data_IF_161058391234
#
_entry.id   IF_161058391234
#
_cell.length_a   1.000
_cell.length_b   1.000
_cell.length_c   1.000
_cell.angle_alpha   90.00
_cell.angle_beta   90.00
_cell.angle_gamma   90.00
#
_symmetry.space_group_name_H-M   'P 1'
#
loop_
_entity.id
_entity.type
_entity.pdbx_description
1 polymer ?
#
# COMPACT_ATOMS: atom_id res chain seq x y z
N UNK A 1 31.29 22.78 -6.65
CA UNK A 1 29.78 22.33 -7.95
C UNK A 1 29.34 21.14 -7.02
N UNK A 2 28.38 21.23 -6.40
CA UNK A 2 27.69 20.01 -5.32
C UNK A 2 27.03 19.60 -6.29
N UNK A 3 26.94 18.02 -6.75
CA UNK A 3 26.07 17.73 -7.27
C UNK A 3 24.85 17.16 -5.87
N UNK A 4 23.83 17.46 -5.75
CA UNK A 4 22.84 17.10 -5.34
C UNK A 4 22.18 15.39 -5.46
N UNK A 5 22.06 14.53 -4.25
CA UNK A 5 22.16 13.23 -4.81
C UNK A 5 20.81 12.90 -5.30
N UNK A 6 20.69 13.13 -6.72
CA UNK A 6 19.41 12.30 -7.30
C UNK A 6 18.44 11.69 -6.42
N UNK A 7 16.97 11.85 -6.01
CA UNK A 7 16.37 10.56 -5.35
C UNK A 7 16.22 9.79 -6.20
N UNK A 8 15.65 8.24 -5.87
CA UNK A 8 14.72 7.89 -7.05
C UNK A 8 13.66 8.15 -7.49
N UNK A 9 13.30 8.14 -8.92
CA UNK A 9 12.35 8.88 -9.82
C UNK A 9 10.80 8.21 -9.13
N UNK A 10 10.28 9.12 -9.35
CA UNK A 10 8.73 8.52 -9.64
C UNK A 10 8.55 7.92 -10.83
N UNK A 11 8.33 6.55 -10.11
CA UNK A 11 8.38 5.48 -10.89
C UNK A 11 6.52 5.29 -11.19
N UNK A 12 6.64 5.14 -12.52
CA UNK A 12 4.99 5.00 -13.29
C UNK A 12 4.35 5.47 -13.94
N UNK A 13 3.71 6.05 -15.42
CA UNK A 13 3.68 6.97 -15.95
C UNK A 13 2.66 8.16 -15.45
N UNK A 14 2.63 9.57 -16.04
CA UNK A 14 1.71 10.45 -15.73
C UNK A 14 1.84 11.65 -17.25
N UNK A 15 2.88 11.37 -17.49
CA UNK A 15 3.48 12.57 -18.53
C UNK A 15 1.91 12.71 -19.85
N UNK A 16 0.85 14.07 -19.78
CA UNK A 16 0.63 14.83 -21.06
C UNK A 16 1.38 15.56 -21.04
N UNK A 17 1.01 16.09 -22.08
CA UNK A 17 2.08 17.44 -22.62
C UNK A 17 0.88 18.62 -22.10
N UNK A 18 1.81 19.85 -21.02
CA UNK A 18 1.19 20.90 -20.82
C UNK A 18 1.08 22.02 -21.93
N UNK A 19 -0.37 22.28 -22.25
CA UNK A 19 -0.28 23.77 -23.15
C UNK A 19 -1.98 24.19 -22.72
N UNK A 20 -2.19 25.57 -22.29
CA UNK A 20 -3.13 26.14 -22.34
C UNK A 20 -3.83 26.22 -21.23
N UNK A 21 -4.52 27.67 -20.50
CA UNK A 21 -3.77 29.09 -20.47
C UNK A 21 -4.37 29.51 -18.96
N UNK A 22 -3.58 30.03 -18.24
CA UNK A 22 -3.77 31.38 -17.78
C UNK A 22 -4.38 30.84 -16.42
N UNK A 23 -3.38 30.94 -14.89
CA UNK A 23 -3.69 31.52 -13.65
C UNK A 23 -4.61 32.16 -13.21
N UNK A 24 -5.76 32.00 -12.51
CA UNK A 24 -6.13 33.33 -11.73
C UNK A 24 -5.70 33.63 -10.27
N UNK A 25 -5.36 34.44 -9.64
CA UNK A 25 -4.72 35.31 -8.60
C UNK A 25 -5.74 34.02 -7.47
N UNK A 26 -4.57 33.63 -6.13
CA UNK A 26 -5.02 32.76 -5.42
C UNK A 26 -5.28 31.14 -5.48
N UNK A 27 -4.75 30.73 -6.81
CA UNK A 27 -3.95 29.32 -7.17
C UNK A 27 -2.30 29.19 -7.01
N UNK A 28 -2.15 28.20 -6.06
CA UNK A 28 -1.17 27.67 -4.96
C UNK A 28 -0.63 26.76 -6.31
N UNK A 29 0.77 26.65 -6.89
CA UNK A 29 0.99 25.00 -7.41
C UNK A 29 1.64 24.46 -6.63
N UNK A 30 1.36 23.32 -6.73
CA UNK A 30 1.61 22.38 -5.96
C UNK A 30 3.45 21.72 -6.53
N UNK A 31 4.60 21.91 -6.13
CA UNK A 31 5.27 21.47 -6.78
C UNK A 31 5.56 20.05 -5.97
N UNK A 32 5.10 18.59 -6.21
CA UNK A 32 5.18 17.15 -5.46
C UNK A 32 4.55 16.60 -6.45
N UNK A 33 5.10 15.78 -6.87
CA UNK A 33 4.46 14.14 -7.14
C UNK A 33 4.53 14.87 -8.82
N UNK A 34 5.75 14.12 -9.81
CA UNK A 34 5.37 13.69 -11.13
C UNK A 34 5.36 14.99 -11.81
N UNK A 35 5.58 14.80 -13.27
CA UNK A 35 5.29 15.99 -14.20
C UNK A 35 4.38 16.64 -14.37
N UNK A 36 3.09 16.52 -13.83
CA UNK A 36 1.69 17.01 -13.65
C UNK A 36 1.85 18.37 -12.99
N UNK A 37 0.72 19.42 -14.10
CA UNK A 37 0.85 20.67 -13.13
C UNK A 37 -0.79 20.62 -11.99
N UNK A 38 -0.43 20.35 -10.99
CA UNK A 38 -1.19 20.24 -9.94
C UNK A 38 -1.52 21.81 -8.76
N UNK A 39 -2.78 21.87 -9.14
CA UNK A 39 -2.83 23.65 -8.84
C UNK A 39 -4.26 23.40 -7.31
N UNK A 40 -3.16 23.68 -6.27
CA UNK A 40 -4.30 24.33 -5.08
C UNK A 40 -5.16 25.19 -4.95
N UNK A 41 -6.47 25.12 -4.87
CA UNK A 41 -7.44 26.14 -4.59
C UNK A 41 -8.04 25.98 -3.23
N UNK A 42 -7.68 26.56 -2.37
CA UNK A 42 -8.35 26.45 -0.71
C UNK A 42 -8.23 25.26 -0.66
N UNK A 43 -9.84 24.36 -0.60
CA UNK A 43 -9.59 23.01 0.25
C UNK A 43 -9.52 21.86 -0.62
N UNK A 44 -9.32 22.21 -2.18
CA UNK A 44 -9.30 21.86 -3.42
C UNK A 44 -7.91 21.42 -4.37
N UNK A 45 -7.70 20.58 -4.89
CA UNK A 45 -6.71 20.16 -5.99
C UNK A 45 -7.46 20.00 -7.40
N UNK A 46 -6.96 20.74 -8.26
CA UNK A 46 -7.11 20.38 -9.63
C UNK A 46 -5.85 20.02 -10.10
N UNK A 47 -5.89 18.47 -11.09
CA UNK A 47 -5.06 17.95 -11.50
C UNK A 47 -5.75 17.92 -13.36
N UNK A 48 -4.65 17.36 -14.11
CA UNK A 48 -5.17 16.64 -15.44
C UNK A 48 -5.78 15.35 -15.55
N UNK A 49 -6.86 15.07 -16.01
CA UNK A 49 -7.38 14.05 -16.55
C UNK A 49 -6.80 12.92 -17.29
N UNK A 50 -6.84 11.60 -17.19
CA UNK A 50 -6.30 10.92 -17.73
C UNK A 50 -7.54 9.75 -18.47
N UNK A 51 -7.58 9.06 -19.39
CA UNK A 51 -8.25 7.82 -20.06
C UNK A 51 -8.73 7.23 -18.72
N UNK A 52 -7.70 7.11 -17.74
CA UNK A 52 -7.99 5.66 -16.51
C UNK A 52 -9.18 6.75 -15.19
N UNK A 53 -9.03 8.38 -15.79
CA UNK A 53 -9.92 9.05 -14.84
C UNK A 53 -11.22 8.71 -13.84
N UNK A 54 -11.82 7.95 -15.06
CA UNK A 54 -13.20 7.22 -14.89
C UNK A 54 -13.02 6.12 -13.51
N UNK A 55 -12.25 5.24 -14.31
CA UNK A 55 -11.89 4.36 -13.26
C UNK A 55 -11.60 4.75 -11.86
N UNK A 56 -10.41 5.61 -11.52
CA UNK A 56 -10.14 6.19 -10.20
C UNK A 56 -11.23 6.89 -9.64
N UNK A 57 -12.36 7.90 -10.53
CA UNK A 57 -13.10 8.02 -9.78
C UNK A 57 -14.61 7.34 -9.76
N UNK A 58 -14.88 5.97 -10.03
CA UNK A 58 -15.85 5.28 -9.55
C UNK A 58 -15.18 4.56 -7.98
N UNK A 59 -13.32 4.35 -7.97
CA UNK A 59 -12.86 3.82 -7.06
C UNK A 59 -13.00 4.93 -5.70
N UNK A 60 -12.63 6.23 -6.31
CA UNK A 60 -12.74 7.21 -5.03
C UNK A 60 -14.51 7.17 -4.56
N UNK A 61 -15.50 6.86 -5.27
CA UNK A 61 -17.12 7.15 -4.73
C UNK A 61 -17.17 5.61 -3.97
N UNK A 62 -16.57 4.89 -4.02
CA UNK A 62 -16.90 3.74 -3.23
C UNK A 62 -16.15 3.63 -2.26
N UNK A 63 -15.21 4.09 -2.34
CA UNK A 63 -13.93 4.06 -1.03
C UNK A 63 -14.66 5.32 0.26
N UNK A 64 -15.29 5.94 -0.45
CA UNK A 64 -16.14 7.51 0.62
C UNK A 64 -17.37 6.52 1.07
N UNK A 65 -18.35 6.16 0.23
CA UNK A 65 -19.47 5.01 0.72
C UNK A 65 -18.72 3.96 1.18
N UNK A 66 -17.82 3.25 1.47
CA UNK A 66 -17.41 2.20 2.40
C UNK A 66 -16.94 3.27 3.50
N UNK A 67 -16.97 4.72 3.95
CA UNK A 67 -16.03 4.98 4.61
C UNK A 67 -14.61 5.06 5.11
N UNK A 68 -13.98 4.78 3.91
CA UNK A 68 -12.57 4.97 3.95
C UNK A 68 -11.82 6.40 3.66
N UNK A 69 -12.17 7.38 5.28
CA UNK A 69 -12.19 8.57 4.65
C UNK A 69 -10.49 9.35 4.47
N UNK A 70 -9.76 8.27 4.19
CA UNK A 70 -8.11 8.53 4.02
C UNK A 70 -7.68 9.12 2.42
N UNK A 71 -9.18 8.92 1.73
CA UNK A 71 -8.78 9.00 0.65
C UNK A 71 -9.11 10.75 -0.03
N UNK A 72 -8.65 11.29 -1.16
CA UNK A 72 -10.12 12.67 -1.47
C UNK A 72 -10.91 12.02 -2.02
N UNK A 73 -12.15 13.13 -1.76
CA UNK A 73 -13.55 13.04 -2.89
C UNK A 73 -13.34 13.37 -4.12
N UNK A 74 -14.24 13.29 -4.80
CA UNK A 74 -14.06 13.44 -5.89
C UNK A 74 -15.57 14.67 -6.28
N UNK A 75 -14.80 15.70 -6.57
CA UNK A 75 -16.24 16.99 -6.59
C UNK A 75 -16.71 17.03 -8.39
N UNK A 76 -16.06 16.78 -9.01
CA UNK A 76 -16.31 16.82 -10.42
C UNK A 76 -15.02 17.20 -11.47
N UNK A 77 -15.13 16.86 -12.87
CA UNK A 77 -14.03 16.76 -13.79
C UNK A 77 -14.22 17.67 -15.21
N UNK A 78 -14.34 18.95 -15.35
CA UNK A 78 -14.37 20.03 -16.64
C UNK A 78 -13.18 20.16 -16.81
N UNK A 79 -12.80 20.69 -18.52
CA UNK A 79 -12.37 20.77 -19.47
C UNK A 79 -10.77 20.25 -19.09
N UNK A 80 -10.86 18.67 -19.48
CA UNK A 80 -9.27 17.80 -18.79
C UNK A 80 -8.68 18.05 -17.57
N UNK A 81 -9.87 18.58 -16.17
CA UNK A 81 -9.25 18.91 -14.94
C UNK A 81 -10.27 18.09 -14.15
N UNK A 82 -9.59 17.21 -13.18
CA UNK A 82 -10.47 16.75 -12.47
C UNK A 82 -10.31 17.49 -10.79
N UNK A 83 -10.96 17.48 -10.01
CA UNK A 83 -10.88 18.71 -8.81
C UNK A 83 -11.34 17.30 -7.60
N UNK A 84 -10.14 17.33 -7.05
CA UNK A 84 -10.50 16.62 -5.72
C UNK A 84 -10.08 17.47 -4.46
N UNK A 85 -10.15 16.80 -2.98
CA UNK A 85 -10.06 17.56 -1.77
C UNK A 85 -8.56 17.60 -1.85
N UNK A 86 -8.19 18.53 -0.97
CA UNK A 86 -6.89 18.60 -0.72
C UNK A 86 -7.01 17.89 0.74
N UNK A 87 -5.86 17.08 0.50
CA UNK A 87 -5.65 16.21 2.20
C UNK A 87 -4.75 17.08 3.14
N UNK A 88 -5.04 18.20 4.03
CA UNK A 88 -3.92 18.49 4.58
C UNK A 88 -2.80 17.50 4.86
N UNK A 89 -1.66 17.73 5.44
CA UNK A 89 -0.63 17.52 5.78
C UNK A 89 0.65 17.47 4.70
N UNK A 90 1.52 16.83 5.17
CA UNK A 90 3.01 16.67 4.21
C UNK A 90 3.16 15.52 3.51
N UNK A 91 3.66 15.51 1.99
CA UNK A 91 4.15 14.46 1.84
C UNK A 91 5.65 13.71 1.91
N UNK A 92 5.98 12.48 1.97
CA UNK A 92 7.04 11.93 2.18
C UNK A 92 8.32 12.26 0.93
N UNK A 93 8.22 13.32 -0.07
CA UNK A 93 9.30 13.62 -1.14
C UNK A 93 10.63 13.29 -1.24
N UNK A 94 11.48 12.81 -1.72
CA UNK A 94 12.66 12.56 -1.78
C UNK A 94 13.11 13.92 -1.66
N UNK A 95 14.68 13.90 -0.69
CA UNK A 95 14.98 12.91 0.10
C UNK A 95 13.83 12.56 1.01
N UNK A 96 13.39 11.34 1.66
CA UNK A 96 12.74 11.07 2.36
C UNK A 96 12.93 11.83 3.73
N UNK A 97 12.02 12.41 4.46
CA UNK A 97 12.13 13.26 5.61
C UNK A 97 12.67 12.01 7.22
N UNK A 98 13.09 12.39 7.80
CA UNK A 98 13.39 11.44 9.12
C UNK A 98 11.85 11.07 9.39
N UNK A 99 10.67 11.98 9.28
CA UNK A 99 8.90 11.75 9.96
C UNK A 99 8.51 10.56 8.89
N UNK A 100 9.03 11.07 7.99
CA UNK A 100 8.00 9.81 6.40
C UNK A 100 9.29 8.52 6.85
N UNK A 101 10.57 8.62 7.52
CA UNK A 101 11.20 7.17 7.84
C UNK A 101 10.97 7.11 8.74
N UNK A 102 10.35 7.38 9.77
CA UNK A 102 10.28 7.08 11.12
C UNK A 102 9.34 5.61 11.44
N UNK A 103 9.69 5.16 12.64
CA UNK A 103 9.58 3.70 12.79
C UNK A 103 7.92 3.95 13.32
N UNK A 104 6.98 4.86 13.25
CA UNK A 104 5.64 5.50 13.45
C UNK A 104 5.25 5.56 11.95
N UNK A 105 5.57 6.30 11.07
CA UNK A 105 5.18 6.03 9.62
C UNK A 105 5.30 5.20 9.32
N UNK A 106 6.38 3.99 9.03
CA UNK A 106 6.43 2.79 8.85
C UNK A 106 5.47 1.84 9.23
N UNK A 107 4.61 1.84 10.65
CA UNK A 107 3.70 1.09 11.49
C UNK A 107 1.72 1.95 10.16
N UNK A 108 1.95 3.25 10.53
CA UNK A 108 0.94 4.02 9.96
C UNK A 108 0.28 3.48 8.92
N UNK A 109 1.40 3.69 7.91
CA UNK A 109 1.77 3.37 6.45
C UNK A 109 0.89 1.75 6.45
N UNK A 110 1.47 0.69 7.07
CA UNK A 110 0.98 -0.27 6.82
C UNK A 110 -0.51 -0.75 7.22
N UNK A 111 -0.68 -0.37 8.05
CA UNK A 111 -2.24 0.19 8.79
C UNK A 111 -3.06 0.81 8.11
N UNK A 112 -2.91 1.76 7.14
CA UNK A 112 -3.46 2.84 6.16
C UNK A 112 -3.59 1.74 5.17
N UNK A 113 -2.81 0.87 4.76
CA UNK A 113 -2.74 -0.02 3.55
C UNK A 113 -3.86 -1.16 4.09
N UNK A 114 -3.22 -1.96 5.21
CA UNK A 114 -4.68 -2.98 5.30
C UNK A 114 -6.23 -2.02 5.23
N UNK A 115 -6.52 -1.09 5.96
CA UNK A 115 -7.58 -0.57 5.61
C UNK A 115 -8.21 -0.42 4.21
N UNK A 116 -7.13 0.42 3.84
CA UNK A 116 -7.49 1.00 2.07
C UNK A 116 -8.01 -0.92 1.86
N UNK A 117 -7.06 -1.58 1.80
CA UNK A 117 -7.33 -3.38 0.99
C UNK A 117 -9.00 -3.73 1.72
N UNK A 118 -9.18 -4.08 2.85
CA UNK A 118 -9.96 -3.78 3.66
C UNK A 118 -11.30 -3.53 3.02
N UNK A 119 -11.49 -2.08 2.57
CA UNK A 119 -12.23 -1.55 2.47
C UNK A 119 -12.63 -1.61 0.76
N UNK A 120 -11.75 -2.16 -0.12
CA UNK A 120 -11.62 -2.44 -1.41
C UNK A 120 -12.10 -3.72 -1.77
N UNK A 121 -11.71 -4.36 -0.78
CA UNK A 121 -11.96 -5.92 -1.02
C UNK A 121 -13.42 -6.56 -1.53
N UNK A 122 -14.70 -5.85 -0.65
CA UNK A 122 -15.91 -5.90 -0.83
C UNK A 122 -16.36 -5.78 -2.25
N UNK A 123 -16.13 -4.56 -2.86
CA UNK A 123 -15.55 -4.22 -4.87
C UNK A 123 -14.97 -4.25 -5.48
N UNK A 124 -14.25 -4.92 -5.50
CA UNK A 124 -12.66 -5.18 -6.48
C UNK A 124 -12.97 -6.08 -7.34
N UNK A 125 -13.32 -6.88 -7.19
CA UNK A 125 -14.52 -8.17 -8.55
C UNK A 125 -15.86 -7.29 -9.11
N UNK A 126 -16.24 -6.46 -8.47
CA UNK A 126 -17.45 -5.99 -8.72
C UNK A 126 -16.94 -4.95 -10.34
N UNK A 127 -15.93 -3.77 -10.04
CA UNK A 127 -15.57 -3.26 -10.75
C UNK A 127 -14.56 -3.61 -12.03
N UNK A 128 -15.31 -2.82 -13.33
CA UNK A 128 -14.70 -3.12 -14.58
C UNK A 128 -13.43 -3.95 -15.05
N UNK A 129 -12.99 -4.57 -15.60
CA UNK A 129 -11.55 -5.36 -16.30
C UNK A 129 -10.67 -3.84 -16.69
N UNK A 130 -10.95 -3.51 -17.81
CA UNK A 130 -10.66 -2.31 -18.53
C UNK A 130 -11.03 -0.87 -18.47
N UNK A 131 -10.17 -0.25 -18.91
CA UNK A 131 -10.23 1.30 -18.55
C UNK A 131 -9.14 1.91 -17.23
N UNK A 132 -8.37 1.08 -16.69
CA UNK A 132 -7.44 1.49 -15.75
C UNK A 132 -6.02 1.42 -16.61
N UNK A 133 -5.48 2.35 -16.02
CA UNK A 133 -3.73 2.82 -16.52
C UNK A 133 -3.17 1.62 -16.57
N UNK A 134 -3.26 0.79 -15.77
CA UNK A 134 -2.67 -0.73 -15.59
C UNK A 134 -3.39 -1.89 -15.93
N UNK A 135 -2.95 -2.90 -16.38
CA UNK A 135 -4.27 -4.21 -16.67
C UNK A 135 -4.24 -4.44 -15.14
N UNK A 136 -5.66 -4.96 -14.97
CA UNK A 136 -6.10 -6.16 -14.17
C UNK A 136 -5.26 -7.18 -14.21
N UNK A 137 -5.17 -7.29 -12.62
CA UNK A 137 -4.24 -8.42 -12.44
C UNK A 137 -5.07 -9.50 -11.26
N UNK A 138 -4.94 -10.78 -11.72
CA UNK A 138 -5.48 -11.96 -11.37
C UNK A 138 -4.44 -12.56 -10.04
N UNK A 139 -5.33 -13.50 -8.86
CA UNK A 139 -6.26 -12.94 -8.63
C UNK A 139 -6.85 -12.16 -8.40
N UNK A 140 -8.01 -11.36 -8.92
CA UNK A 140 -8.72 -10.03 -8.25
C UNK A 140 -8.95 -10.56 -6.22
N UNK A 141 -8.13 -9.99 -5.59
CA UNK A 141 -8.32 -9.97 -4.08
C UNK A 141 -8.88 -8.27 -3.83
N UNK A 142 -8.32 -7.12 -3.57
CA UNK A 142 -8.34 -6.21 -3.33
C UNK A 142 -8.33 -5.16 -4.81
N UNK A 143 -8.75 -3.51 -4.59
CA UNK A 143 -7.88 -2.64 -5.68
C UNK A 143 -6.90 -2.27 -5.18
N UNK A 144 -5.47 -2.56 -5.30
CA UNK A 144 -4.22 -2.21 -5.19
C UNK A 144 -4.04 -0.70 -5.96
N UNK A 145 -3.46 0.13 -4.95
CA UNK A 145 -2.93 1.16 -5.16
C UNK A 145 -1.96 1.53 -6.19
N UNK A 146 -0.98 0.05 -6.36
CA UNK A 146 -0.09 0.22 -7.73
C UNK A 146 1.12 1.33 -7.75
N UNK A 147 1.52 2.01 -6.47
CA UNK A 147 2.16 2.56 -5.93
C UNK A 147 2.45 3.85 -5.06
N UNK A 148 2.48 2.56 -4.05
CA UNK A 148 2.17 2.88 -2.50
C UNK A 148 3.37 3.41 -1.67
N UNK A 149 3.63 4.68 -1.93
CA UNK A 149 4.94 4.90 -1.12
C UNK A 149 4.41 6.38 -0.86
N UNK A 150 5.63 6.75 0.03
CA UNK A 150 6.29 7.90 0.97
C UNK A 150 5.52 9.17 0.23
N UNK A 151 5.58 9.42 -0.63
CA UNK A 151 5.42 10.54 -1.71
C UNK A 151 4.06 10.44 -2.04
N UNK A 152 3.54 9.53 -2.29
CA UNK A 152 1.94 9.27 -2.62
C UNK A 152 0.99 9.13 -0.91
N UNK A 153 1.77 9.23 0.08
CA UNK A 153 1.12 9.24 1.73
C UNK A 153 0.75 10.66 2.23
N UNK A 154 0.18 11.54 2.79
CA UNK A 154 -0.16 12.92 3.38
C UNK A 154 0.02 12.30 4.83
N UNK A 155 0.93 13.01 5.60
CA UNK A 155 1.66 12.77 6.97
C UNK A 155 1.01 13.75 7.82
N UNK A 156 0.58 13.64 9.08
CA UNK A 156 1.20 14.89 9.78
C UNK A 156 1.70 14.31 11.31
N UNK A 157 2.20 14.98 11.19
CA UNK A 157 3.87 14.64 11.58
C UNK A 157 4.37 13.30 11.15
N UNK A 158 5.00 12.38 12.17
CA UNK A 158 5.25 11.16 12.27
C UNK A 158 4.37 9.82 11.54
N UNK A 159 2.61 10.45 11.48
CA UNK A 159 1.85 9.84 11.39
C UNK A 159 1.45 9.94 9.87
N UNK A 160 1.38 8.72 9.23
CA UNK A 160 0.39 8.30 7.22
C UNK A 160 -1.08 8.03 7.43
N UNK A 161 -1.84 9.61 7.27
CA UNK A 161 -3.25 9.90 7.55
C UNK A 161 -3.75 9.90 6.44
N UNK A 162 -3.36 10.56 5.25
CA UNK A 162 -3.85 10.16 3.74
C UNK A 162 -3.31 9.19 2.54
N UNK A 163 -3.76 8.90 1.61
CA UNK A 163 -3.17 8.58 0.70
C UNK A 163 -3.95 9.12 -0.55
N UNK A 164 -2.77 9.17 -1.23
CA UNK A 164 -3.57 10.19 -3.08
C UNK A 164 -2.54 9.64 -4.30
N UNK A 165 -3.02 9.89 -5.39
CA UNK A 165 -2.47 9.70 -6.52
C UNK A 165 -3.09 8.08 -6.95
N UNK A 166 -4.30 7.83 -7.21
CA UNK A 166 -4.74 6.61 -7.70
C UNK A 166 -4.84 6.46 -9.18
N UNK A 167 -3.64 6.94 -9.67
CA UNK A 167 -3.75 6.44 -11.23
C UNK A 167 -3.51 5.70 -11.41
N UNK A 168 -2.54 4.97 -10.77
CA UNK A 168 -1.81 3.35 -10.77
C UNK A 168 -2.57 2.10 -10.08
N UNK A 169 -3.88 2.90 -9.86
CA UNK A 169 -4.74 1.77 -8.58
C UNK A 169 -5.39 1.02 -10.29
N UNK A 170 -5.74 -0.33 -9.40
CA UNK A 170 -6.72 -1.54 -10.41
C UNK A 170 -6.56 -3.01 -9.22
N UNK A 171 -7.89 -3.51 -9.80
CA UNK A 171 -8.47 -4.73 -8.83
C UNK A 171 -6.90 -5.83 -9.23
N UNK A 172 -6.35 -6.02 -8.27
CA UNK A 172 -5.13 -6.85 -7.88
C UNK A 172 -5.29 -7.99 -7.09
N UNK A 173 -4.25 -8.90 -6.67
CA UNK A 173 -3.66 -9.74 -5.44
C UNK A 173 -3.22 -8.42 -4.95
N UNK A 174 -3.40 -8.34 -3.35
CA UNK A 174 -2.56 -7.60 -2.49
C UNK A 174 -1.48 -7.84 -2.52
N UNK A 175 -0.59 -9.20 -2.42
CA UNK A 175 0.24 -9.00 -2.39
C UNK A 175 1.40 -8.31 -3.55
N UNK A 176 1.20 -7.75 -4.38
CA UNK A 176 1.27 -6.57 -5.23
C UNK A 176 1.62 -5.71 -4.65
N UNK A 177 0.92 -4.90 -4.21
CA UNK A 177 0.97 -4.07 -2.73
C UNK A 177 1.72 -3.63 -1.78
N UNK A 178 2.02 -4.94 -1.19
CA UNK A 178 2.52 -5.02 -0.19
C UNK A 178 4.24 -5.43 -0.92
N UNK A 179 4.43 -5.53 -1.91
CA UNK A 179 6.09 -5.68 -2.72
C UNK A 179 6.34 -4.41 -2.94
N UNK A 180 5.41 -3.27 -3.36
CA UNK A 180 5.67 -1.95 -3.82
C UNK A 180 6.19 -1.06 -2.31
N UNK A 181 4.87 -1.34 -1.58
CA UNK A 181 5.16 -0.88 -0.30
C UNK A 181 6.30 -1.36 0.77
N UNK A 182 6.76 -2.51 0.84
CA UNK A 182 7.93 -2.90 1.37
C UNK A 182 9.41 -2.49 1.21
N UNK A 183 9.24 -2.46 -0.57
CA UNK A 183 10.15 -1.71 -1.00
C UNK A 183 10.94 -0.08 -0.98
N UNK A 184 9.43 0.37 -0.97
CA UNK A 184 9.38 1.50 -0.42
C UNK A 184 9.54 2.44 0.75
N UNK A 185 9.15 1.58 1.70
CA UNK A 185 8.63 2.35 3.20
C UNK A 185 9.73 1.79 4.06
N UNK A 186 10.46 0.62 3.90
CA UNK A 186 11.47 -0.16 4.42
C UNK A 186 12.60 0.24 3.69
N UNK A 187 13.30 0.74 3.09
CA UNK A 187 14.31 0.93 1.91
C UNK A 187 14.87 -0.18 1.65
N UNK A 188 14.53 -1.27 1.15
CA UNK A 188 15.14 -2.57 0.55
C UNK A 188 15.95 -2.37 -0.77
N UNK A 189 17.11 -1.25 -0.16
CA UNK A 189 18.00 -1.12 -0.90
C UNK A 189 19.94 -1.42 -0.75
N UNK A 190 20.64 -1.50 -1.42
CA UNK A 190 21.74 -1.87 -0.68
C UNK A 190 22.32 -0.51 -0.11
N UNK A 191 22.24 -0.51 0.95
CA UNK A 191 23.09 -0.08 2.44
C UNK A 191 24.25 1.12 1.90
N UNK A 192 25.05 0.15 0.77
CA UNK A 192 26.69 0.76 0.46
C UNK A 192 25.95 2.03 -0.70
N UNK A 193 24.68 2.18 -1.54
CA UNK A 193 24.59 3.19 -2.10
C UNK A 193 24.03 4.27 -0.95
N UNK A 194 24.61 5.42 -1.50
CA UNK A 194 24.46 6.76 -0.63
C UNK A 194 23.57 7.70 -0.65
N UNK A 195 23.06 7.87 1.05
CA UNK A 195 21.65 7.57 1.21
C UNK A 195 20.41 6.53 1.49
N UNK A 196 21.23 5.59 1.36
CA UNK A 196 20.50 4.47 2.11
C UNK A 196 21.13 4.12 3.59
N UNK A 197 20.04 4.56 4.71
CA UNK A 197 20.14 4.73 6.09
C UNK A 197 19.87 3.15 7.03
N UNK A 198 18.92 2.59 6.20
CA UNK A 198 19.11 1.39 7.55
C UNK A 198 20.08 0.21 6.96
N UNK A 199 20.90 -0.26 7.54
CA UNK A 199 21.64 -1.64 7.31
C UNK A 199 20.56 -3.19 6.90
N UNK A 200 21.02 -4.20 6.71
CA UNK A 200 20.28 -5.57 5.95
C UNK A 200 20.08 -5.84 7.25
N UNK A 201 20.05 -5.67 8.63
CA UNK A 201 19.42 -6.17 9.77
C UNK A 201 18.76 -5.67 10.33
N UNK A 202 18.41 -3.94 9.79
CA UNK A 202 17.40 -3.24 10.05
C UNK A 202 16.28 -3.11 9.22
N UNK A 203 16.96 -3.23 8.18
CA UNK A 203 15.99 -3.25 6.92
C UNK A 203 14.92 -4.98 7.43
N UNK A 204 15.42 -6.11 7.61
CA UNK A 204 14.57 -6.92 8.13
C UNK A 204 13.75 -6.51 8.99
N UNK A 205 14.19 -6.28 10.27
CA UNK A 205 13.54 -6.21 11.67
C UNK A 205 12.50 -4.70 11.15
N UNK A 206 12.07 -4.09 10.02
CA UNK A 206 11.50 -3.08 9.69
C UNK A 206 10.42 -3.82 8.64
N UNK A 207 11.03 -4.94 7.70
CA UNK A 207 9.75 -5.37 7.06
C UNK A 207 9.05 -6.72 8.12
N UNK A 208 9.74 -6.91 8.95
CA UNK A 208 8.96 -7.69 9.85
C UNK A 208 7.86 -6.70 10.52
N UNK A 209 7.89 -5.94 11.08
CA UNK A 209 7.30 -5.16 11.70
C UNK A 209 6.21 -4.14 10.84
N UNK A 210 6.16 -4.18 9.41
CA UNK A 210 5.54 -3.58 8.19
C UNK A 210 4.72 -4.81 8.25
N UNK A 211 5.29 -6.28 8.19
CA UNK A 211 3.80 -7.09 7.94
C UNK A 211 3.08 -7.36 9.19
N UNK A 212 3.24 -7.19 10.15
CA UNK A 212 3.10 -7.05 11.98
C UNK A 212 1.98 -6.49 12.03
N UNK A 213 2.09 -5.15 11.51
CA UNK A 213 1.20 -3.53 11.49
C UNK A 213 0.44 -3.68 10.36
N UNK A 214 0.87 -4.53 8.65
CA UNK A 214 -0.38 -4.71 8.13
C UNK A 214 -0.91 -5.92 8.27
N UNK A 215 -1.02 -6.95 9.39
CA UNK A 215 -1.77 -8.28 9.72
C UNK A 215 -0.78 -9.23 8.63
N UNK A 216 -0.16 -8.99 7.97
CA UNK A 216 -0.04 -9.89 6.80
C UNK A 216 0.05 -11.98 7.19
N UNK A 217 -0.98 -11.72 6.24
CA UNK A 217 -1.21 -14.15 6.35
C UNK A 217 0.40 -14.69 6.26
N UNK A 218 0.63 -15.67 7.02
CA UNK A 218 1.51 -16.67 6.40
C UNK A 218 2.16 -16.77 4.83
N UNK A 219 0.92 -16.83 4.16
CA UNK A 219 1.02 -17.24 2.66
C UNK A 219 1.59 -15.54 2.10
N UNK A 220 1.05 -14.88 2.36
CA UNK A 220 1.58 -13.12 1.98
C UNK A 220 3.29 -12.82 2.54
N UNK A 221 3.50 -13.51 3.40
CA UNK A 221 4.82 -13.27 4.18
C UNK A 221 5.68 -13.75 3.24
N UNK A 222 5.18 -15.67 2.87
CA UNK A 222 6.00 -16.39 2.09
C UNK A 222 6.52 -15.57 0.88
N UNK A 223 5.37 -15.31 0.14
CA UNK A 223 5.31 -15.06 -1.19
C UNK A 223 6.30 -13.27 -0.98
N UNK A 224 6.55 -12.55 0.08
CA UNK A 224 6.41 -11.14 -0.23
C UNK A 224 8.09 -10.80 -0.41
N UNK A 225 8.87 -11.43 -0.31
CA UNK A 225 9.96 -11.13 -1.26
C UNK A 225 9.96 -11.70 -2.85
N UNK A 226 9.32 -12.29 -3.11
CA UNK A 226 9.05 -12.39 -4.65
C UNK A 226 8.09 -11.54 -5.15
N UNK A 227 7.14 -10.67 -4.74
CA UNK A 227 6.61 -9.63 -4.79
C UNK A 227 7.24 -8.38 -4.73
N UNK A 228 8.34 -7.92 -3.91
CA UNK A 228 9.40 -7.43 -4.47
C UNK A 228 10.44 -7.02 -5.57
N UNK A 229 10.74 -8.39 -5.50
CA UNK A 229 11.89 -9.09 -6.90
C UNK A 229 11.19 -8.49 -8.26
N UNK A 230 9.79 -8.77 -8.27
CA UNK A 230 8.84 -9.27 -9.39
C UNK A 230 8.15 -7.19 -9.32
N UNK A 231 8.25 -6.34 -8.59
CA UNK A 231 8.10 -4.83 -9.02
C UNK A 231 9.31 -4.34 -9.09
N UNK A 232 10.62 -5.22 -9.10
CA UNK A 232 11.60 -4.16 -9.37
C UNK A 232 12.08 -4.77 -11.23
N UNK A 233 11.55 -5.58 -11.50
CA UNK A 233 11.69 -6.41 -12.53
C UNK A 233 10.93 -5.46 -13.44
N UNK A 234 9.56 -5.24 -13.06
CA UNK A 234 8.37 -4.71 -13.54
C UNK A 234 8.98 -3.20 -14.08
N UNK A 235 9.02 -2.44 -13.01
CA UNK A 235 10.04 -1.40 -12.65
C UNK A 235 11.23 -1.20 -14.04
N UNK A 236 11.96 -2.05 -14.15
CA UNK A 236 12.72 -2.03 -15.35
C UNK A 236 12.92 -2.30 -16.46
N UNK A 237 11.68 -3.12 -16.92
CA UNK A 237 10.68 -3.51 -17.91
C UNK A 237 9.61 -2.49 -18.29
N UNK A 238 9.14 -2.11 -17.72
CA UNK A 238 8.61 -0.58 -18.16
C UNK A 238 9.32 0.58 -18.51
N UNK A 239 10.36 0.70 -18.11
CA UNK A 239 11.19 1.95 -18.11
C UNK A 239 11.72 1.67 -19.68
N UNK A 240 12.05 0.59 -19.92
CA UNK A 240 12.73 0.02 -20.97
C UNK A 240 11.68 -0.10 -22.39
N UNK A 241 10.59 -0.16 -22.23
CA UNK A 241 9.11 -0.06 -23.20
C UNK A 241 9.08 1.15 -23.31
N UNK A 242 8.81 2.14 -22.59
CA UNK A 242 8.04 3.41 -22.49
C UNK A 242 9.66 4.39 -23.17
N UNK A 243 10.92 4.12 -22.77
CA UNK A 243 12.04 4.13 -23.67
C UNK A 243 11.89 3.81 -25.33
N UNK A 244 11.45 2.65 -25.61
CA UNK A 244 11.33 2.17 -26.92
C UNK A 244 10.48 2.73 -27.67
N UNK A 245 9.42 2.86 -26.76
CA UNK A 245 8.24 3.49 -27.57
C UNK A 245 8.62 5.24 -28.09
N UNK A 246 9.68 6.21 -27.22
CA UNK A 246 9.85 7.34 -27.56
C UNK A 246 9.17 8.17 -26.78
N UNK A 247 9.04 7.68 -25.24
CA UNK A 247 8.91 8.58 -24.58
C UNK A 247 10.24 9.20 -23.67
N UNK A 248 10.20 10.65 -24.03
CA UNK A 248 11.54 11.05 -23.74
C UNK A 248 11.91 11.18 -22.03
N UNK A 249 11.20 11.14 -20.90
CA UNK A 249 11.31 10.92 -20.02
C UNK A 249 11.77 9.51 -19.35
N UNK A 250 11.41 8.76 -19.95
CA UNK A 250 11.92 7.51 -19.33
C UNK A 250 13.31 6.66 -20.48
N UNK A 251 13.38 7.68 -21.74
CA UNK A 251 14.95 7.41 -21.97
C UNK A 251 15.75 8.40 -21.33
N UNK A 252 15.79 8.93 -20.91
CA UNK A 252 16.36 10.00 -19.65
C UNK A 252 16.86 9.30 -18.23
N UNK A 253 15.36 8.52 -17.99
CA UNK A 253 15.88 7.64 -16.70
C UNK A 253 17.05 6.62 -17.25
N UNK A 254 16.81 6.29 -18.41
CA UNK A 254 17.62 5.10 -18.77
C UNK A 254 19.16 5.23 -18.66
N UNK A 255 19.36 6.44 -19.53
CA UNK A 255 20.74 7.00 -19.17
C UNK A 255 20.67 7.49 -18.61
N UNK A 256 20.37 7.86 -16.97
CA UNK A 256 20.57 8.59 -15.56
C UNK A 256 20.67 7.31 -15.33
N UNK A 257 21.18 6.30 -15.31
CA UNK A 257 21.14 4.86 -14.94
C UNK A 257 20.17 4.32 -13.93
N UNK A 258 18.63 4.74 -13.74
CA UNK A 258 18.05 4.65 -13.01
C UNK A 258 17.47 2.69 -13.20
N UNK A 259 17.56 2.52 -14.08
CA UNK A 259 17.44 1.22 -14.14
C UNK A 259 18.64 0.05 -13.80
N UNK A 260 19.75 0.55 -13.72
CA UNK A 260 20.61 0.24 -12.94
C UNK A 260 20.46 0.01 -11.66
N UNK A 261 20.00 0.94 -11.21
CA UNK A 261 19.84 1.08 -9.70
C UNK A 261 18.74 0.16 -9.35
N UNK A 262 17.75 0.01 -9.61
CA UNK A 262 16.50 -1.42 -9.97
C UNK A 262 17.34 -2.11 -10.11
N UNK A 263 17.73 -2.92 -11.13
CA UNK A 263 18.68 -4.24 -11.07
C UNK A 263 19.69 -3.95 -9.61
N UNK A 264 20.42 -3.57 -9.38
CA UNK A 264 21.35 -3.63 -8.01
C UNK A 264 20.33 -3.75 -6.92
N UNK A 265 19.58 -2.91 -6.80
CA UNK A 265 18.05 -3.34 -5.44
C UNK A 265 17.71 -5.06 -5.36
N UNK A 266 17.15 -5.13 -6.52
CA UNK A 266 16.44 -6.37 -7.24
C UNK A 266 17.77 -7.94 -6.69
N UNK A 267 19.30 -7.52 -7.21
CA UNK A 267 20.76 -8.01 -6.54
C UNK A 267 20.17 -8.33 -5.36
N UNK A 268 20.50 -6.78 -4.48
CA UNK A 268 20.71 -6.82 -3.01
C UNK A 268 19.32 -7.75 -2.16
N UNK A 269 17.97 -7.62 -2.98
CA UNK A 269 17.00 -8.20 -2.25
C UNK A 269 17.08 -10.08 -2.70
N UNK A 270 17.46 -10.07 -3.52
CA UNK A 270 17.78 -11.58 -4.23
C UNK A 270 19.05 -12.13 -2.95
N UNK A 271 20.36 -11.83 -2.85
CA UNK A 271 21.39 -12.11 -1.98
C UNK A 271 20.89 -11.76 -0.65
N UNK A 272 19.82 -11.38 0.20
CA UNK A 272 19.58 -11.27 1.17
C UNK A 272 18.25 -11.82 1.33
N UNK A 273 17.62 -12.80 0.72
CA UNK A 273 16.71 -13.23 0.17
C UNK A 273 16.10 -13.84 1.84
N UNK A 274 17.42 -14.55 2.40
CA UNK A 274 16.95 -15.79 3.38
C UNK A 274 16.91 -14.98 4.53
N UNK A 275 17.84 -13.73 5.13
CA UNK A 275 17.51 -13.47 5.80
C UNK A 275 15.85 -12.56 6.21
N UNK A 276 15.70 -11.77 4.91
CA UNK A 276 14.65 -11.30 4.74
C UNK A 276 13.17 -11.83 5.05
N UNK A 277 13.27 -13.23 4.45
CA UNK A 277 12.17 -14.90 4.98
C UNK A 277 12.02 -14.64 6.57
N UNK A 278 13.42 -14.68 6.59
CA UNK A 278 13.66 -15.56 8.06
C UNK A 278 13.05 -14.80 9.38
N UNK A 279 13.32 -12.88 8.83
CA UNK A 279 12.50 -12.18 9.73
C UNK A 279 11.16 -11.74 9.50
N UNK A 280 10.69 -12.20 8.51
CA UNK A 280 9.36 -11.69 8.14
C UNK A 280 8.15 -13.27 8.84
N UNK A 281 8.48 -14.60 8.76
CA UNK A 281 8.30 -15.58 9.43
C UNK A 281 8.75 -16.16 10.72
N UNK A 282 9.59 -15.26 11.36
CA UNK A 282 9.81 -15.36 13.00
C UNK A 282 8.83 -14.57 13.38
N UNK A 283 8.28 -13.72 13.01
CA UNK A 283 7.00 -12.42 13.97
C UNK A 283 5.70 -13.54 13.60
N UNK A 284 5.32 -14.66 13.44
CA UNK A 284 4.18 -15.18 13.67
C UNK A 284 3.74 -15.46 15.41
N UNK A 285 3.07 -15.07 15.60
CA UNK A 285 2.62 -15.13 17.01
C UNK A 285 1.92 -16.56 17.24
N UNK A 286 3.00 -17.40 17.85
CA UNK A 286 2.80 -18.79 18.03
C UNK A 286 1.69 -18.99 18.98
N UNK A 287 0.58 -19.79 17.94
CA UNK A 287 -0.52 -20.53 18.80
C UNK A 287 0.49 -21.24 19.98
N UNK A 288 -0.13 -21.26 20.95
CA UNK A 288 0.31 -21.30 22.37
C UNK A 288 1.38 -22.69 22.33
N UNK A 289 2.51 -23.14 22.08
CA UNK A 289 3.00 -24.41 22.62
C UNK A 289 2.49 -24.69 23.70
N UNK A 290 1.49 -25.80 23.42
CA UNK A 290 0.79 -26.21 24.78
C UNK A 290 1.71 -26.73 25.88
N UNK A 291 1.75 -26.38 27.23
CA UNK A 291 2.56 -26.70 28.48
C UNK A 291 2.25 -27.87 28.88
N UNK A 292 3.09 -28.46 28.41
CA UNK A 292 3.43 -30.06 28.84
C UNK A 292 3.31 -29.73 30.65
N UNK A 293 1.53 -30.04 31.32
CA UNK A 293 1.86 -30.56 32.48
C UNK A 293 2.76 -31.47 32.55
N UNK A 294 3.87 -31.24 33.40
CA UNK A 294 4.64 -32.25 34.04
C UNK A 294 3.92 -32.77 35.40
N UNK A 295 3.54 -34.03 35.43
CA UNK A 295 3.29 -35.26 36.44
C UNK A 295 3.39 -34.61 37.49
N UNK A 296 2.70 -34.79 38.47
CA UNK A 296 3.09 -34.92 40.17
C UNK A 296 1.95 -36.17 40.66
N UNK A 297 2.89 -37.66 41.46
CA UNK A 297 2.03 -38.50 41.11
C UNK A 297 1.32 -38.10 42.59
N UNK A 298 0.04 -38.59 43.16
CA UNK A 298 -0.75 -38.92 43.75
C UNK A 298 -0.87 -39.84 45.07
N UNK A 299 -1.30 -39.42 45.84
CA UNK A 299 -1.86 -40.57 46.72
C UNK A 299 -2.92 -39.89 47.47
N UNK A 300 -4.19 -39.95 47.66
CA UNK A 300 -5.06 -39.53 48.72
C UNK A 300 -6.32 -40.61 48.69
N UNK A 301 -7.11 -41.41 49.17
CA UNK A 301 -8.21 -42.26 49.23
C UNK A 301 -10.03 -41.77 50.02
N UNK A 302 -10.40 -42.09 48.78
CA UNK A 302 -12.11 -42.18 50.06
C UNK A 302 -13.07 -41.81 49.56
N UNK A 303 -14.44 -42.20 49.09
CA UNK A 303 -15.38 -42.13 49.95
C UNK A 303 -16.71 -42.38 48.95
N UNK A 304 -17.73 -42.91 48.60
CA UNK A 304 -18.56 -43.10 47.48
C UNK A 304 -19.66 -42.37 47.63
N UNK A 305 -20.46 -42.22 46.59
CA UNK A 305 -21.85 -41.89 45.93
C UNK A 305 -22.17 -42.04 45.23
N UNK A 306 -23.22 -42.39 44.90
CA UNK A 306 -23.97 -42.40 43.39
C UNK A 306 -25.75 -43.29 44.12
N UNK A 307 -26.49 -42.44 43.19
CA UNK A 307 -27.20 -41.38 42.51
C UNK A 307 -28.48 -40.82 42.70
N UNK A 308 -28.62 -39.56 41.64
CA UNK A 308 -30.03 -39.04 41.62
C UNK A 308 -30.32 -38.15 40.17
N UNK A 309 -30.97 -38.98 39.49
CA UNK A 309 -31.13 -37.60 38.40
C UNK A 309 -33.25 -38.25 38.35
N UNK A 310 -33.85 -37.56 37.64
CA UNK A 310 -33.97 -36.28 36.75
C UNK A 310 -35.33 -35.68 36.95
N UNK A 311 -35.70 -35.12 36.34
CA UNK A 311 -37.01 -34.22 35.79
C UNK A 311 -36.94 -33.00 35.28
N UNK A 312 -36.80 -32.55 33.63
CA UNK A 312 -38.25 -32.46 32.59
C UNK A 312 -38.33 -30.78 32.93
N UNK A 313 -38.86 -30.63 31.29
CA UNK A 313 -39.38 -29.66 30.38
C UNK A 313 -39.40 -27.71 31.01
N UNK A 314 -39.49 -27.22 30.31
CA UNK A 314 -40.80 -26.80 29.41
C UNK A 314 -40.18 -26.36 27.89
N UNK A 315 -40.39 -26.55 26.71
CA UNK A 315 -40.40 -25.38 25.73
C UNK A 315 -41.59 -25.35 25.06
N UNK A 316 -42.22 -24.72 24.31
CA UNK A 316 -43.77 -24.18 23.71
C UNK A 316 -44.54 -22.95 23.85
N UNK A 317 -44.39 -21.96 23.25
CA UNK A 317 -45.62 -20.90 23.16
C UNK A 317 -44.96 -20.17 21.43
N UNK A 318 -45.45 -21.08 20.39
CA UNK A 318 -46.50 -20.92 19.72
C UNK A 318 -46.96 -19.81 18.82
N UNK A 319 -46.57 -19.49 17.64
CA UNK A 319 -46.76 -17.75 16.63
C UNK A 319 -48.21 -18.22 16.85
N UNK A 320 -48.78 -16.97 16.39
CA UNK A 320 -49.98 -16.32 15.88
C UNK A 320 -50.64 -16.79 14.17
N UNK A 321 -51.24 -16.90 14.22
CA UNK A 321 -52.38 -16.88 13.02
C UNK A 321 -53.73 -16.05 13.22
N UNK A 322 -54.03 -15.14 12.31
CA UNK A 322 -55.08 -14.57 12.58
C UNK A 322 -55.44 -13.94 11.18
N UNK A 323 -56.67 -14.32 10.46
CA UNK A 323 -57.19 -13.71 9.25
C UNK A 323 -57.84 -12.82 9.57
N UNK A 324 -57.97 -11.47 8.62
CA UNK A 324 -58.72 -11.27 7.76
C UNK A 324 -58.37 -9.91 6.94
#
# INVERSE_FOLDING_TARGET
>A
MSDEPAGPPGDLPGDLPDDLPGDLPGDEVLVGGGVNRVVRRGDRVLRPTGPWSVRVHDLLRRLEAAGFDAAPRVHGAAGGREELDFLPGTVGNYPVSDEAASATALRTAAELLRDYHRATAGFARALPREGWLLPVREPVEVVCHGDYAPHNCVLDGERVVGLIDFDTARPGPRLTDLGVAAYRWVPLSDPAHEGVRPGTAEQAARLAAFCDAYGASAVERRGLVDAVLEHLDLLVRHMHEQAGAGVAAFAQHVADGHDELYRADARYVGAHRAVLEAAVLAGEPGRERGGKHGGGPGVGTGGAGSPSAPSSRNAERSGGEGHD
#
